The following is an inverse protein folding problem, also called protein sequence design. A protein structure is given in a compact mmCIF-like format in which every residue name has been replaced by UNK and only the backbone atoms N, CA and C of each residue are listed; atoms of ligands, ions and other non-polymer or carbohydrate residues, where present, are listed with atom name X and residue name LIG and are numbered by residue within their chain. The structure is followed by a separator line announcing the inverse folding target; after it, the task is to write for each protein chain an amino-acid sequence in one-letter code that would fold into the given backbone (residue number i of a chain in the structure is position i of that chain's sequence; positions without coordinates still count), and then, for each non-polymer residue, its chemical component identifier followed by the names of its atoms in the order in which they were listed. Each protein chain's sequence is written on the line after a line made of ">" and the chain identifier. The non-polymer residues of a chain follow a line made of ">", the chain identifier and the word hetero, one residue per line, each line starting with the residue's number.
data_IF_108165449733
#
_entry.id   IF_108165449733
#
_cell.length_a   1.000
_cell.length_b   1.000
_cell.length_c   1.000
_cell.angle_alpha   90.00
_cell.angle_beta   90.00
_cell.angle_gamma   90.00
#
_symmetry.space_group_name_H-M   'P 1'
#
loop_
_entity.id
_entity.type
_entity.pdbx_description
1 polymer ?
#
# COMPACT_ATOMS: atom_id res chain seq x y z
N UNK A 1 -19.91 11.86 -14.63
CA UNK A 1 -20.73 11.44 -13.62
C UNK A 1 -22.11 10.71 -14.08
N UNK A 2 -22.36 9.54 -14.04
CA UNK A 2 -23.66 8.56 -14.77
C UNK A 2 -24.46 8.44 -13.42
N UNK A 3 -25.53 9.26 -12.93
CA UNK A 3 -26.10 9.02 -11.79
C UNK A 3 -26.34 7.97 -11.32
N UNK A 4 -26.91 6.80 -12.12
CA UNK A 4 -27.20 5.23 -12.48
C UNK A 4 -25.99 4.63 -11.71
N UNK A 5 -25.22 4.98 -12.10
CA UNK A 5 -23.76 4.48 -11.33
C UNK A 5 -23.35 4.62 -10.42
N UNK A 6 -23.72 5.96 -9.78
CA UNK A 6 -23.63 6.39 -8.37
C UNK A 6 -24.79 5.71 -7.40
N UNK A 7 -25.85 5.12 -7.98
CA UNK A 7 -26.94 4.56 -7.45
C UNK A 7 -26.16 2.91 -6.73
N UNK A 8 -26.14 2.73 -8.40
CA UNK A 8 -25.46 0.98 -7.98
C UNK A 8 -24.34 0.82 -7.02
N UNK A 9 -23.39 2.12 -7.23
CA UNK A 9 -22.28 1.87 -6.00
C UNK A 9 -22.62 1.85 -4.84
N UNK A 10 -23.46 2.54 -4.53
CA UNK A 10 -24.18 2.78 -3.52
C UNK A 10 -24.74 1.72 -2.75
N UNK A 11 -25.82 1.61 -3.63
CA UNK A 11 -26.24 -0.21 -3.39
C UNK A 11 -25.58 -1.56 -3.24
N UNK A 12 -23.97 -1.70 -3.61
CA UNK A 12 -23.23 -2.25 -3.61
C UNK A 12 -22.76 -2.10 -1.94
N UNK A 13 -22.23 -1.05 -1.84
CA UNK A 13 -21.91 -0.43 -0.23
C UNK A 13 -22.81 -0.59 0.97
N UNK A 14 -24.18 -0.71 0.52
CA UNK A 14 -25.25 -1.15 1.23
C UNK A 14 -25.35 -2.30 1.52
N UNK A 15 -25.61 -3.57 0.54
CA UNK A 15 -25.32 -5.01 0.32
C UNK A 15 -24.04 -5.25 1.15
N UNK A 16 -22.86 -4.67 0.93
CA UNK A 16 -21.67 -5.20 1.55
C UNK A 16 -21.92 -4.86 3.26
N UNK A 17 -22.31 -3.98 3.65
CA UNK A 17 -22.84 -3.59 5.00
C UNK A 17 -24.37 -4.59 5.80
N UNK A 18 -24.59 -4.80 5.18
CA UNK A 18 -25.56 -5.87 5.37
C UNK A 18 -25.69 -7.80 4.80
N UNK A 19 -24.56 -7.56 4.85
CA UNK A 19 -23.73 -8.78 4.27
C UNK A 19 -22.66 -9.34 5.05
N UNK A 20 -22.61 -8.47 6.36
CA UNK A 20 -21.15 -8.49 7.47
C UNK A 20 -20.20 -8.67 6.37
N UNK A 21 -20.07 -7.53 5.67
CA UNK A 21 -18.71 -7.45 5.11
C UNK A 21 -18.42 -8.68 3.90
N UNK A 22 -19.32 -9.25 2.73
CA UNK A 22 -19.63 -10.26 2.41
C UNK A 22 -19.59 -10.02 1.14
N UNK A 23 -18.64 -9.73 -0.05
CA UNK A 23 -18.60 -9.40 -1.47
C UNK A 23 -19.40 -10.65 -2.04
N UNK A 24 -19.56 -12.31 -1.83
CA UNK A 24 -20.01 -12.98 -2.23
C UNK A 24 -21.73 -12.96 -2.25
N UNK A 25 -22.09 -12.04 -1.32
CA UNK A 25 -23.26 -12.06 -0.93
C UNK A 25 -23.63 -10.66 -2.40
N UNK A 26 -22.89 -10.31 -2.62
CA UNK A 26 -23.42 -8.88 -3.48
C UNK A 26 -22.88 -8.75 -5.09
N UNK A 27 -22.49 -10.34 -5.46
CA UNK A 27 -21.81 -10.63 -6.79
C UNK A 27 -23.08 -9.77 -7.75
N UNK A 28 -23.99 -9.76 -7.99
CA UNK A 28 -25.07 -9.54 -8.76
C UNK A 28 -24.78 -7.74 -8.76
N UNK A 29 -24.88 -7.27 -7.95
CA UNK A 29 -24.66 -5.57 -8.06
C UNK A 29 -22.95 -5.68 -8.35
N UNK A 30 -21.86 -6.26 -8.29
CA UNK A 30 -20.76 -6.49 -8.84
C UNK A 30 -20.77 -6.42 -9.94
N UNK A 31 -21.62 -7.28 -10.53
CA UNK A 31 -21.55 -7.31 -12.35
C UNK A 31 -22.06 -6.05 -13.02
N UNK A 32 -23.10 -5.35 -12.38
CA UNK A 32 -23.62 -3.78 -12.53
C UNK A 32 -22.45 -2.92 -12.72
N UNK A 33 -21.93 -3.23 -11.24
CA UNK A 33 -20.58 -2.12 -11.03
C UNK A 33 -19.69 -2.31 -12.08
N UNK A 34 -19.44 -3.34 -12.27
CA UNK A 34 -18.35 -3.75 -13.79
C UNK A 34 -18.88 -3.42 -15.07
N UNK A 35 -20.18 -3.34 -15.27
CA UNK A 35 -20.50 -2.58 -16.49
C UNK A 35 -20.36 -0.67 -16.50
N UNK A 36 -20.60 -0.57 -15.64
CA UNK A 36 -20.74 0.66 -15.09
C UNK A 36 -18.89 1.35 -15.23
N UNK A 37 -18.02 0.15 -14.77
CA UNK A 37 -16.78 1.08 -14.89
C UNK A 37 -16.64 0.69 -16.58
N UNK A 38 -16.78 -0.18 -17.34
CA UNK A 38 -16.51 -0.08 -18.86
C UNK A 38 -17.35 1.37 -19.40
N UNK A 39 -18.55 1.08 -19.18
CA UNK A 39 -18.65 2.27 -19.67
C UNK A 39 -18.40 3.73 -19.45
N UNK A 40 -17.96 4.18 -17.80
CA UNK A 40 -17.54 5.42 -17.60
C UNK A 40 -15.71 5.72 -17.56
N UNK A 41 -15.55 4.52 -17.91
CA UNK A 41 -13.79 4.25 -17.66
C UNK A 41 -13.42 4.73 -16.86
N UNK A 42 -14.44 4.40 -15.49
CA UNK A 42 -13.54 4.79 -13.60
C UNK A 42 -13.62 3.30 -13.28
N UNK A 43 -12.68 3.65 -12.63
CA UNK A 43 -12.58 2.73 -11.64
C UNK A 43 -13.48 2.61 -10.21
N UNK A 44 -14.12 1.34 -9.59
CA UNK A 44 -15.12 1.45 -8.87
C UNK A 44 -14.16 0.24 -7.94
N UNK A 45 -12.75 0.41 -7.67
CA UNK A 45 -11.99 -0.13 -6.70
C UNK A 45 -12.53 -1.84 -6.20
N UNK A 46 -13.24 -2.59 -6.92
CA UNK A 46 -14.14 -3.86 -7.17
C UNK A 46 -12.74 -4.95 -6.64
N UNK A 47 -11.96 -5.08 -7.24
CA UNK A 47 -11.18 -5.64 -7.03
C UNK A 47 -10.57 -5.83 -6.05
N UNK A 48 -10.12 -4.53 -5.50
CA UNK A 48 -8.98 -4.22 -3.91
C UNK A 48 -10.39 -4.10 -3.03
N UNK A 49 -11.62 -3.71 -2.91
CA UNK A 49 -12.45 -4.20 -2.16
C UNK A 49 -12.84 -5.53 -1.87
N UNK A 50 -12.68 -6.47 -2.80
CA UNK A 50 -13.13 -7.98 -2.90
C UNK A 50 -11.71 -8.52 -1.48
N UNK A 51 -10.96 -8.19 -2.68
CA UNK A 51 -9.57 -8.68 -1.91
C UNK A 51 -9.62 -8.33 -0.25
N UNK A 52 -9.51 -6.98 -0.27
CA UNK A 52 -9.63 -6.28 1.00
C UNK A 52 -10.70 -7.23 2.04
N UNK A 53 -11.62 -7.39 1.46
CA UNK A 53 -12.94 -7.78 2.64
C UNK A 53 -12.97 -9.60 2.98
N UNK A 54 -11.99 -10.27 1.83
CA UNK A 54 -11.51 -11.29 1.90
C UNK A 54 -10.33 -12.17 3.00
N UNK A 55 -9.21 -11.04 2.58
CA UNK A 55 -7.64 -10.23 3.73
C UNK A 55 -8.59 -10.27 5.18
N UNK A 56 -9.23 -9.48 5.16
CA UNK A 56 -10.22 -9.19 6.46
C UNK A 56 -10.78 -10.29 7.54
N UNK A 57 -11.36 -11.44 6.81
CA UNK A 57 -11.75 -12.69 7.32
C UNK A 57 -10.41 -13.36 8.07
N UNK A 58 -9.71 -13.96 6.36
CA UNK A 58 -8.43 -14.56 7.52
C UNK A 58 -7.04 -13.46 6.75
N UNK A 59 -6.45 -12.75 8.03
CA UNK A 59 -5.34 -12.31 7.89
C UNK A 59 -4.32 -12.92 7.61
N UNK A 60 -3.38 -12.20 6.23
CA UNK A 60 -2.19 -13.25 6.32
C UNK A 60 -1.11 -12.36 7.37
N UNK A 61 0.06 -12.78 7.31
CA UNK A 61 1.23 -12.33 8.16
C UNK A 61 1.30 -10.74 8.08
N UNK A 62 0.97 -9.99 7.22
CA UNK A 62 1.26 -8.60 6.94
C UNK A 62 -0.25 -7.93 7.33
N UNK A 63 -1.22 -8.57 7.88
CA UNK A 63 -2.65 -7.74 8.64
C UNK A 63 -3.43 -7.00 7.39
N UNK A 64 -3.24 -7.59 6.82
CA UNK A 64 -3.92 -7.07 5.36
C UNK A 64 -3.12 -5.80 4.42
N UNK A 65 -2.05 -5.54 5.44
CA UNK A 65 -1.56 -4.27 5.19
C UNK A 65 -1.65 -3.63 3.15
N UNK A 66 -1.20 -4.57 2.86
CA UNK A 66 -1.16 -4.33 0.94
C UNK A 66 -2.16 -4.04 0.74
N UNK A 67 -3.38 -4.66 0.85
CA UNK A 67 -4.86 -4.59 0.47
C UNK A 67 -5.37 -3.19 0.87
N UNK A 68 -5.07 -3.10 2.21
CA UNK A 68 -5.86 -1.49 2.35
C UNK A 68 -4.73 -0.54 1.66
N UNK A 69 -3.73 -0.94 1.67
CA UNK A 69 -2.95 0.37 1.00
C UNK A 69 -3.40 0.34 -0.53
N UNK A 70 -3.50 -0.98 -1.61
CA UNK A 70 -3.94 -0.62 -2.91
C UNK A 70 -5.52 -0.33 -2.74
N UNK A 71 -6.15 -0.95 -1.75
CA UNK A 71 -7.88 -0.08 -1.46
C UNK A 71 -8.08 1.60 -1.37
N UNK A 72 -6.92 2.39 -0.69
CA UNK A 72 -6.94 3.31 -0.55
C UNK A 72 -6.21 4.13 -1.82
N UNK A 73 -5.53 3.95 -2.32
CA UNK A 73 -4.96 4.35 -3.67
C UNK A 73 -5.57 4.07 -4.53
N UNK A 74 -6.53 2.86 -4.91
CA UNK A 74 -8.09 2.64 -5.66
C UNK A 74 -9.05 4.13 -5.51
N UNK A 75 -9.16 4.03 -4.56
CA UNK A 75 -10.04 4.99 -3.74
C UNK A 75 -10.26 6.41 -4.07
N UNK A 76 -8.60 7.19 -4.66
CA UNK A 76 -8.48 8.63 -5.21
C UNK A 76 -9.21 8.98 -6.23
N UNK A 77 -9.88 10.87 -5.81
CA UNK A 77 -10.96 10.85 -6.96
C UNK A 77 -9.74 11.22 -8.67
N UNK A 78 -8.51 11.25 -8.37
CA UNK A 78 -7.97 11.66 -9.03
C UNK A 78 -6.53 10.82 -9.78
N UNK A 79 -7.24 9.10 -9.08
CA UNK A 79 -6.19 8.10 -9.61
C UNK A 79 -5.31 8.19 -8.66
N UNK A 80 -4.64 6.70 -8.61
CA UNK A 80 -3.70 5.94 -7.40
C UNK A 80 -2.33 6.99 -7.46
N UNK A 81 -1.63 7.54 -6.24
CA UNK A 81 -0.74 8.35 -6.29
C UNK A 81 0.62 7.22 -5.82
N UNK A 82 0.64 6.12 -5.59
CA UNK A 82 1.38 5.18 -5.30
C UNK A 82 0.86 3.99 -5.37
N UNK A 83 1.74 3.18 -6.33
CA UNK A 83 1.63 1.76 -6.84
C UNK A 83 2.33 0.89 -5.87
N UNK A 84 2.27 -0.67 -6.30
CA UNK A 84 2.73 -1.81 -6.12
C UNK A 84 3.87 -1.99 -7.19
N UNK A 85 4.82 -2.42 -7.62
CA UNK A 85 5.91 -2.57 -8.78
C UNK A 85 6.88 -3.63 -8.49
N UNK A 86 7.30 -4.55 -8.48
CA UNK A 86 8.29 -5.67 -8.38
C UNK A 86 8.42 -5.75 -6.94
N UNK A 87 7.69 -5.90 -6.14
CA UNK A 87 7.35 -5.87 -4.36
C UNK A 87 7.99 -4.35 -3.93
N UNK A 88 7.86 -3.11 -4.50
CA UNK A 88 8.34 -1.97 -4.25
C UNK A 88 7.45 -0.68 -4.28
N UNK A 89 7.33 -0.03 -3.61
CA UNK A 89 6.21 1.07 -3.60
C UNK A 89 6.74 2.16 -4.51
N UNK A 90 6.39 2.54 -5.16
CA UNK A 90 6.43 3.31 -6.54
C UNK A 90 5.45 4.58 -6.40
N UNK A 91 5.70 5.92 -6.48
CA UNK A 91 5.48 7.20 -6.89
C UNK A 91 4.38 6.99 -8.34
N UNK A 92 2.90 7.11 -8.93
CA UNK A 92 3.23 7.66 -9.83
C UNK A 92 3.86 9.06 -10.31
N UNK A 93 4.34 8.63 -11.60
CA UNK A 93 5.05 10.23 -12.38
C UNK A 93 4.37 11.64 -12.60
N UNK A 94 3.48 10.96 -12.97
CA UNK A 94 2.11 12.05 -12.57
C UNK A 94 1.82 13.00 -11.94
N UNK A 95 2.58 12.30 -10.46
CA UNK A 95 2.20 12.97 -8.81
C UNK A 95 3.41 13.35 -8.03
N UNK A 96 4.67 13.03 -8.43
CA UNK A 96 6.11 12.99 -7.96
C UNK A 96 6.45 14.25 -8.06
N UNK A 97 5.92 15.39 -8.57
CA UNK A 97 5.61 16.64 -8.03
C UNK A 97 4.98 16.67 -6.62
N UNK A 98 4.46 15.90 -6.18
CA UNK A 98 3.36 16.04 -4.78
C UNK A 98 4.54 15.88 -3.75
N UNK A 99 5.43 15.18 -3.67
CA UNK A 99 6.42 14.78 -3.24
C UNK A 99 8.06 15.07 -2.94
N UNK A 100 8.40 14.99 -1.55
CA UNK A 100 9.65 15.31 -1.18
C UNK A 100 10.76 14.24 -1.64
N UNK A 101 10.75 13.90 -3.08
CA UNK A 101 11.40 12.42 -3.28
C UNK A 101 12.51 12.72 -4.43
N UNK A 102 13.51 12.52 -4.42
CA UNK A 102 14.46 12.06 -5.97
C UNK A 102 14.51 11.29 -7.21
N UNK A 103 13.40 10.63 -6.54
CA UNK A 103 13.28 8.97 -7.84
C UNK A 103 11.57 9.13 -6.87
N UNK A 104 10.89 8.09 -8.26
CA UNK A 104 9.57 7.97 -8.18
C UNK A 104 9.96 5.79 -7.55
N UNK A 105 11.05 5.87 -7.09
CA UNK A 105 10.79 4.72 -6.22
C UNK A 105 11.15 4.89 -4.47
N UNK A 106 9.82 4.51 -3.81
CA UNK A 106 10.08 5.17 -2.90
C UNK A 106 11.08 3.95 -1.68
N UNK A 107 10.90 2.60 -2.24
CA UNK A 107 11.67 1.44 -1.35
C UNK A 107 11.03 0.24 -1.63
N UNK A 108 11.44 -0.88 -0.91
CA UNK A 108 10.77 -2.70 -0.94
C UNK A 108 9.44 -2.11 0.37
N UNK A 109 8.54 -2.83 -0.61
CA UNK A 109 7.34 -3.19 0.21
C UNK A 109 7.51 -4.05 1.46
N UNK A 110 8.51 -5.18 1.21
CA UNK A 110 8.90 -6.05 2.81
C UNK A 110 9.83 -5.26 3.82
N UNK A 111 10.11 -5.91 4.47
CA UNK A 111 11.10 -5.05 5.70
C UNK A 111 12.29 -5.97 5.07
N UNK A 112 13.31 -5.35 5.37
CA UNK A 112 14.98 -6.57 4.92
C UNK A 112 14.64 -7.47 6.16
N UNK A 113 15.15 -8.89 6.02
CA UNK A 113 15.53 -9.62 6.69
C UNK A 113 16.75 -9.51 7.02
N UNK A 114 17.12 -10.53 8.48
CA UNK A 114 17.89 -9.72 9.65
C UNK A 114 19.35 -10.48 9.02
N UNK A 115 20.31 -9.63 8.72
CA UNK A 115 21.65 -9.78 8.17
C UNK A 115 22.68 -9.21 8.76
N UNK A 116 23.63 -10.41 9.53
CA UNK A 116 24.58 -9.49 10.59
C UNK A 116 25.94 -8.58 9.43
N UNK A 117 25.81 -9.21 8.12
CA UNK A 117 26.67 -8.51 7.40
C UNK A 117 26.53 -7.44 7.43
N UNK A 118 24.90 -7.46 6.86
CA UNK A 118 24.24 -5.60 6.28
C UNK A 118 23.67 -5.04 7.31
N UNK A 119 23.98 -5.34 8.48
CA UNK A 119 23.89 -4.80 9.84
C UNK A 119 25.79 -3.90 9.84
N UNK A 120 26.79 -4.81 9.99
CA UNK A 120 28.13 -4.58 9.99
C UNK A 120 28.32 -3.66 9.42
N UNK A 121 28.19 -3.62 7.92
CA UNK A 121 28.14 -2.46 6.37
C UNK A 121 27.40 -1.37 6.98
N UNK A 122 26.30 -1.33 7.42
CA UNK A 122 25.12 -0.17 7.74
C UNK A 122 26.50 0.46 8.68
N UNK A 123 26.64 -0.08 10.17
CA UNK A 123 27.75 0.81 10.94
C UNK A 123 29.01 1.30 10.58
N UNK A 124 29.30 0.55 9.40
CA UNK A 124 30.45 1.11 9.09
C UNK A 124 30.57 2.31 8.00
N UNK A 125 29.24 2.50 7.16
CA UNK A 125 29.12 3.48 6.99
C UNK A 125 28.35 4.72 7.76
N UNK A 126 27.78 4.46 8.70
CA UNK A 126 27.55 5.33 9.60
C UNK A 126 28.80 6.06 10.22
N UNK A 127 29.54 5.07 10.98
CA UNK A 127 30.94 5.52 11.79
C UNK A 127 31.60 6.65 10.45
N UNK A 128 31.47 6.12 9.24
CA UNK A 128 32.25 7.16 8.48
C UNK A 128 31.59 8.41 8.53
N UNK A 129 29.66 8.31 7.80
CA UNK A 129 29.44 9.73 8.09
C UNK A 129 29.34 11.02 8.78
N UNK A 130 29.14 10.24 10.20
CA UNK A 130 29.00 10.64 11.81
C UNK A 130 30.56 11.28 12.24
N UNK A 131 31.79 10.41 11.59
CA UNK A 131 33.19 11.22 12.05
C UNK A 131 33.52 11.42 13.44
N UNK A 132 32.62 10.64 14.65
CA UNK A 132 32.94 10.55 16.04
C UNK A 132 33.97 10.20 16.63
N UNK A 133 34.95 10.85 17.07
CA UNK A 133 35.63 10.20 17.85
C UNK A 133 36.18 9.17 18.20
N UNK A 134 35.27 8.86 19.10
CA UNK A 134 34.54 7.52 19.91
C UNK A 134 34.20 6.17 19.07
N UNK A 135 34.13 6.68 17.67
CA UNK A 135 34.56 5.38 16.90
C UNK A 135 35.44 5.10 16.43
N UNK A 136 36.72 5.97 16.14
CA UNK A 136 37.98 5.81 15.72
C UNK A 136 38.76 4.70 17.42
N UNK A 137 38.92 5.63 18.12
CA UNK A 137 39.02 5.55 19.50
C UNK A 137 38.40 4.35 20.08
N UNK A 138 38.87 3.56 20.48
CA UNK A 138 38.25 2.33 20.72
C UNK A 138 37.88 2.88 22.27
N UNK A 139 36.83 3.57 22.77
CA UNK A 139 37.52 3.93 24.06
C UNK A 139 36.43 3.64 24.90
N UNK A 140 37.24 3.04 25.79
CA UNK A 140 36.15 2.68 26.85
C UNK A 140 36.43 3.00 28.38
N UNK A 141 35.89 4.10 29.11
CA UNK A 141 36.43 4.98 30.00
C UNK A 141 36.65 3.91 31.29
N UNK A 142 36.13 3.38 31.50
CA UNK A 142 36.24 1.50 32.60
C UNK A 142 35.59 0.57 32.06
N UNK A 143 36.97 -0.47 32.51
CA UNK A 143 36.40 -1.89 31.62
C UNK A 143 36.45 -2.59 33.21
N UNK A 144 35.60 -3.23 33.44
CA UNK A 144 35.92 -4.78 35.06
C UNK A 144 37.04 -5.58 34.73
#
# INVERSE_FOLDING_TARGET
>A
MNEKCEEVKLKYYTCLNNSKRNPSKCKYIETELRECSKTTGESYCIDEINNLMECSRSPDSSVCAKDFFLFRECNRPDGPHMLMEDNKYVIATKHLDKYNVNNAIIGLADAPERNNTNTASFLQKMKETLHLKNFKEKFVAYKW
#
